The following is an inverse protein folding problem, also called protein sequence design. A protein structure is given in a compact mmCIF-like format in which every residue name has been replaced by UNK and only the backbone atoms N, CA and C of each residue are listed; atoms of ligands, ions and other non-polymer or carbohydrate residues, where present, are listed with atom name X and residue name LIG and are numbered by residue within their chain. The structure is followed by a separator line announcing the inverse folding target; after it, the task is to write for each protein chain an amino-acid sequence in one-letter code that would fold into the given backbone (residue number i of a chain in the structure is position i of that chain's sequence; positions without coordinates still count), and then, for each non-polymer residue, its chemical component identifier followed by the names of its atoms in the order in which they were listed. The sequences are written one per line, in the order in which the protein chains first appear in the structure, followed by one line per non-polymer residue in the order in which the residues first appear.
data_IF_446281820499
#
_entry.id   IF_446281820499
#
_cell.length_a   1.000
_cell.length_b   1.000
_cell.length_c   1.000
_cell.angle_alpha   90.00
_cell.angle_beta   90.00
_cell.angle_gamma   90.00
#
_symmetry.space_group_name_H-M   'P 1'
#
loop_
_entity.id
_entity.type
_entity.pdbx_description
1 polymer ?
#
# COMPACT_ATOMS: atom_id res chain seq x y z
N UNK A 1 20.13 2.12 -18.42
CA UNK A 1 19.87 1.34 -17.16
C UNK A 1 18.35 0.77 -17.34
N UNK A 2 18.20 -0.63 -17.46
CA UNK A 2 16.98 -1.40 -17.45
C UNK A 2 15.95 -1.21 -15.82
N UNK A 3 14.69 -1.52 -16.02
CA UNK A 3 13.80 -1.00 -15.17
C UNK A 3 12.92 -2.31 -14.95
N UNK A 4 12.81 -3.22 -13.94
CA UNK A 4 11.88 -4.48 -14.20
C UNK A 4 10.85 -3.73 -13.82
N UNK A 5 9.98 -4.28 -14.72
CA UNK A 5 8.12 -4.17 -14.67
C UNK A 5 7.58 -5.22 -13.76
N UNK A 6 6.47 -5.14 -12.97
CA UNK A 6 6.02 -6.03 -12.55
C UNK A 6 4.91 -6.47 -12.75
N UNK A 7 4.88 -7.76 -12.84
CA UNK A 7 3.59 -8.79 -13.80
C UNK A 7 3.91 -9.13 -14.49
N UNK A 8 5.36 -8.51 -15.41
CA UNK A 8 5.33 -8.84 -16.75
C UNK A 8 6.07 -9.92 -17.14
N UNK A 9 5.82 -11.43 -18.10
CA UNK A 9 6.78 -11.74 -18.75
C UNK A 9 8.12 -11.07 -18.55
N UNK A 10 9.42 -12.39 -18.50
CA UNK A 10 10.39 -12.28 -18.85
C UNK A 10 11.39 -11.19 -19.83
N UNK A 11 10.13 -11.51 -21.00
CA UNK A 11 10.72 -10.86 -21.97
C UNK A 11 10.59 -9.33 -21.97
N UNK A 12 10.08 -9.01 -21.54
CA UNK A 12 9.45 -8.02 -21.39
C UNK A 12 9.74 -6.53 -20.40
N UNK A 13 10.80 -7.34 -19.45
CA UNK A 13 11.41 -6.86 -18.03
C UNK A 13 12.08 -6.24 -18.01
N UNK A 14 12.67 -5.54 -19.28
CA UNK A 14 14.20 -4.73 -19.26
C UNK A 14 13.63 -3.36 -20.41
N UNK A 15 12.95 -2.60 -19.99
CA UNK A 15 12.74 -1.70 -20.75
C UNK A 15 13.41 -0.62 -20.32
N UNK A 16 13.59 1.00 -20.91
CA UNK A 16 14.15 1.88 -20.80
C UNK A 16 12.76 2.66 -19.95
N UNK A 17 13.64 3.67 -19.00
CA UNK A 17 12.39 4.65 -18.12
C UNK A 17 11.43 5.25 -18.81
N UNK A 18 11.94 5.70 -19.86
CA UNK A 18 11.05 6.47 -20.49
C UNK A 18 9.63 5.08 -21.51
N UNK A 19 10.33 4.62 -21.57
CA UNK A 19 9.21 3.33 -22.03
C UNK A 19 8.46 2.35 -21.21
N UNK A 20 9.11 2.31 -20.23
CA UNK A 20 8.17 1.76 -19.20
C UNK A 20 7.17 2.63 -18.78
N UNK A 21 7.32 4.34 -18.59
CA UNK A 21 6.31 5.17 -17.94
C UNK A 21 5.60 5.02 -19.19
N UNK A 22 5.84 4.94 -21.12
CA UNK A 22 4.90 4.82 -21.79
C UNK A 22 3.72 3.36 -21.72
N UNK A 23 4.55 2.43 -21.24
CA UNK A 23 3.75 0.90 -21.00
C UNK A 23 2.61 1.14 -20.01
N UNK A 24 3.11 1.93 -18.78
CA UNK A 24 2.50 1.71 -17.80
C UNK A 24 0.89 2.65 -17.90
N UNK A 25 1.34 3.93 -19.01
CA UNK A 25 0.39 4.68 -18.79
C UNK A 25 -0.63 4.42 -20.40
N UNK A 26 -0.40 3.72 -20.84
CA UNK A 26 -1.07 3.09 -21.92
C UNK A 26 -2.14 1.62 -20.88
N UNK A 27 -1.47 1.37 -19.88
CA UNK A 27 -2.67 0.43 -19.33
C UNK A 27 -3.68 1.41 -18.89
N UNK A 28 -3.62 2.66 -18.46
CA UNK A 28 -4.90 3.56 -17.48
C UNK A 28 -5.67 3.88 -19.24
N UNK A 29 -5.19 3.72 -20.21
CA UNK A 29 -6.48 3.88 -21.61
C UNK A 29 -7.86 3.88 -20.98
N UNK A 30 -8.91 4.69 -21.42
CA UNK A 30 -10.50 4.32 -20.60
C UNK A 30 -10.43 3.84 -19.15
N UNK A 31 -9.54 4.50 -18.38
CA UNK A 31 -9.78 4.94 -17.15
C UNK A 31 -9.73 5.76 -16.64
N UNK A 32 -11.02 6.73 -15.56
CA UNK A 32 -10.72 7.49 -15.04
C UNK A 32 -11.08 7.56 -13.87
N UNK A 33 -9.78 8.21 -13.12
CA UNK A 33 -9.37 8.15 -11.67
C UNK A 33 -10.72 8.60 -11.13
N UNK A 34 -10.94 8.11 -9.67
CA UNK A 34 -11.88 8.45 -8.69
C UNK A 34 -11.55 9.53 -8.12
N UNK A 35 -9.93 9.20 -7.92
CA UNK A 35 -9.42 10.54 -6.87
C UNK A 35 -8.89 11.40 -7.56
N UNK A 36 -9.29 13.10 -6.93
CA UNK A 36 -9.18 14.27 -7.91
C UNK A 36 -6.84 14.08 -8.10
N UNK A 37 -6.37 14.67 -8.99
CA UNK A 37 -4.89 14.96 -9.19
C UNK A 37 -4.45 15.17 -7.93
N UNK A 38 -3.07 14.68 -7.78
CA UNK A 38 -2.50 14.88 -6.43
C UNK A 38 -2.33 16.41 -6.11
N UNK A 39 -2.72 16.89 -4.95
CA UNK A 39 -2.67 17.91 -4.09
C UNK A 39 -0.84 18.42 -4.08
N UNK A 40 -0.33 19.13 -4.73
CA UNK A 40 1.13 19.68 -3.75
C UNK A 40 1.12 21.03 -3.05
N UNK A 41 1.56 21.12 -2.04
CA UNK A 41 1.87 22.07 -0.62
C UNK A 41 3.36 22.27 -0.91
N UNK A 42 4.02 23.22 -0.54
CA UNK A 42 4.90 23.43 -0.12
C UNK A 42 4.91 23.74 1.29
N UNK A 43 6.28 23.22 1.82
CA UNK A 43 6.63 22.79 3.48
C UNK A 43 7.77 23.33 3.35
N UNK A 44 8.73 24.42 4.18
CA UNK A 44 9.93 24.74 4.48
C UNK A 44 11.19 24.32 2.93
N UNK A 45 10.11 25.18 1.86
CA UNK A 45 11.21 24.69 0.82
C UNK A 45 10.89 23.48 0.04
N UNK A 46 10.06 22.77 0.59
CA UNK A 46 9.78 21.13 -0.14
C UNK A 46 8.59 21.06 -0.66
N UNK A 47 8.23 20.50 -1.91
CA UNK A 47 7.45 20.37 -2.55
C UNK A 47 6.65 18.55 -1.92
N UNK A 48 5.28 19.02 -1.28
CA UNK A 48 4.66 17.74 -0.31
C UNK A 48 3.68 17.60 -1.47
N UNK A 49 3.63 15.82 -1.68
CA UNK A 49 2.04 15.44 -2.43
C UNK A 49 0.91 15.06 -1.16
N UNK A 50 0.12 15.65 -1.21
CA UNK A 50 -0.73 15.36 -0.21
C UNK A 50 -1.83 13.92 0.08
N UNK A 51 -1.49 12.65 -0.41
CA UNK A 51 -2.28 11.91 -0.21
C UNK A 51 -3.06 11.48 1.18
N UNK A 52 -2.39 12.71 2.19
CA UNK A 52 -3.46 12.55 3.32
C UNK A 52 -4.61 13.32 3.14
N UNK A 53 -4.79 13.59 2.55
CA UNK A 53 -6.30 14.59 1.96
C UNK A 53 -7.13 13.98 1.37
N UNK A 54 -6.67 12.62 0.73
CA UNK A 54 -7.45 11.22 0.60
C UNK A 54 -7.14 9.89 1.58
N UNK A 55 -8.02 8.80 1.21
CA UNK A 55 -7.54 7.83 2.37
C UNK A 55 -5.81 7.57 2.21
N UNK A 56 -5.22 7.84 1.26
CA UNK A 56 -3.65 7.21 0.99
C UNK A 56 -3.30 7.15 -0.48
N UNK A 57 -2.17 6.94 -0.62
CA UNK A 57 -1.50 6.74 -2.01
C UNK A 57 -2.11 5.04 -2.80
N UNK A 58 -2.34 4.15 -1.59
CA UNK A 58 -3.19 2.75 -2.02
C UNK A 58 -4.27 2.88 -2.34
N UNK A 59 -5.39 3.79 -2.56
CA UNK A 59 -7.22 4.15 -2.80
C UNK A 59 -5.98 4.83 -4.46
N UNK A 60 -4.91 5.04 -4.89
CA UNK A 60 -4.51 5.90 -6.55
C UNK A 60 -4.05 3.86 -7.17
N UNK A 61 -3.40 3.05 -6.34
CA UNK A 61 -2.61 2.45 -6.93
C UNK A 61 -3.78 1.51 -7.12
N UNK A 62 -4.62 1.33 -6.16
CA UNK A 62 -5.85 0.38 -6.00
C UNK A 62 -6.95 0.48 -6.94
N UNK A 63 -6.99 2.04 -7.36
CA UNK A 63 -8.37 2.59 -8.01
C UNK A 63 -8.61 1.78 -9.48
N UNK A 64 -7.47 2.05 -10.49
CA UNK A 64 -7.07 1.37 -11.11
C UNK A 64 -7.18 -0.29 -11.70
N UNK A 65 -6.64 -1.11 -10.86
CA UNK A 65 -6.39 -2.34 -10.29
C UNK A 65 -7.75 -3.18 -10.03
N UNK A 66 -8.94 -1.99 -9.36
CA UNK A 66 -10.08 -2.99 -9.16
C UNK A 66 -10.94 -2.61 -10.33
N UNK A 67 -10.76 -1.23 -10.85
CA UNK A 67 -11.50 -0.85 -12.44
C UNK A 67 -11.33 -1.51 -13.63
N UNK A 68 -10.08 -2.19 -13.82
CA UNK A 68 -9.77 -3.37 -14.81
C UNK A 68 -9.74 -5.01 -14.49
N UNK A 69 -9.90 -5.05 -13.14
CA UNK A 69 -10.24 -6.54 -12.90
C UNK A 69 -11.61 -7.01 -13.15
N UNK A 70 -11.86 -7.95 -13.45
CA UNK A 70 -13.09 -8.58 -13.67
C UNK A 70 -14.20 -9.19 -12.82
N UNK A 71 -13.22 -9.76 -11.63
CA UNK A 71 -13.67 -10.62 -10.36
C UNK A 71 -14.21 -9.71 -9.53
N UNK A 72 -15.58 -9.96 -8.93
CA UNK A 72 -16.66 -9.13 -7.63
C UNK A 72 -15.82 -8.83 -6.71
N UNK A 73 -14.85 -9.90 -6.47
CA UNK A 73 -14.20 -9.89 -5.07
C UNK A 73 -12.58 -9.72 -5.14
N UNK A 74 -12.60 -8.72 -4.45
CA UNK A 74 -11.26 -8.94 -4.07
C UNK A 74 -10.70 -9.31 -2.66
N UNK A 75 -9.53 -10.13 -2.53
CA UNK A 75 -9.00 -10.80 -1.39
C UNK A 75 -8.00 -10.30 -1.21
N UNK A 76 -7.34 -9.75 0.16
CA UNK A 76 -5.96 -9.02 0.11
C UNK A 76 -5.34 -9.57 1.63
N UNK A 77 -4.57 -9.57 2.28
CA UNK A 77 -3.98 -9.66 3.51
C UNK A 77 -3.82 -8.38 4.35
N UNK A 78 -4.64 -8.11 5.51
CA UNK A 78 -4.19 -6.84 6.29
C UNK A 78 -3.02 -7.12 7.15
N UNK A 79 -1.98 -6.72 7.51
CA UNK A 79 -1.30 -6.53 8.69
C UNK A 79 -1.98 -5.75 9.60
N UNK A 80 -1.43 -6.02 10.78
CA UNK A 80 -2.07 -4.87 12.34
C UNK A 80 -1.76 -3.69 12.13
N UNK A 81 -0.98 -3.14 11.49
CA UNK A 81 -0.46 -1.81 10.51
C UNK A 81 -0.17 -1.34 9.26
N UNK A 82 -1.28 -0.88 9.19
CA UNK A 82 -1.06 -0.75 7.01
C UNK A 82 -1.83 0.23 6.41
N UNK A 83 -1.88 1.14 5.84
CA UNK A 83 -2.99 1.68 5.09
C UNK A 83 -3.60 0.52 3.77
N UNK A 84 -2.87 0.05 3.48
CA UNK A 84 -3.53 -0.61 1.95
C UNK A 84 -4.79 -1.82 1.94
N UNK A 85 -5.48 -2.32 3.20
CA UNK A 85 -6.60 -2.68 3.38
C UNK A 85 -7.52 -1.79 3.44
N UNK A 86 -7.08 -0.48 4.52
CA UNK A 86 -8.13 0.50 4.53
C UNK A 86 -8.53 0.99 2.84
N UNK A 87 -7.36 1.42 2.06
CA UNK A 87 -7.63 1.73 1.17
C UNK A 87 -8.59 0.97 0.18
N UNK A 88 -8.04 -0.78 0.19
CA UNK A 88 -8.65 -1.08 -0.92
C UNK A 88 -10.42 -1.55 -0.32
N UNK A 89 -10.57 -1.10 0.95
CA UNK A 89 -12.11 -1.19 1.29
C UNK A 89 -13.20 -0.17 0.62
N UNK A 90 -12.05 1.25 0.72
CA UNK A 90 -12.92 2.33 -0.13
C UNK A 90 -12.88 2.18 -1.49
N UNK A 91 -12.00 1.90 -2.14
CA UNK A 91 -11.89 1.49 -3.76
C UNK A 91 -12.85 0.24 -3.79
N UNK A 92 -12.92 -0.94 -3.61
CA UNK A 92 -14.23 -1.96 -3.53
C UNK A 92 -15.15 -1.50 -3.68
N UNK A 93 -15.68 -0.65 -2.32
CA UNK A 93 -17.09 0.18 -2.45
C UNK A 93 -17.29 0.74 -3.84
N UNK A 94 -15.84 1.86 -3.75
CA UNK A 94 -16.31 2.36 -5.18
C UNK A 94 -16.41 2.24 -6.71
N UNK A 95 -16.24 0.76 -6.52
CA UNK A 95 -15.90 -0.32 -7.96
C UNK A 95 -17.25 -1.02 -7.41
N UNK A 96 -17.97 -1.05 -6.91
CA UNK A 96 -19.72 -1.93 -6.50
C UNK A 96 -18.50 -3.61 -6.12
N UNK A 97 -17.75 -3.85 -5.42
CA UNK A 97 -17.02 -5.15 -5.45
C UNK A 97 -16.93 -5.47 -3.94
N UNK A 98 -16.92 -6.32 -3.95
CA UNK A 98 -16.18 -7.21 -2.16
C UNK A 98 -15.11 -7.11 -2.46
N UNK A 99 -14.73 -6.73 -0.55
CA UNK A 99 -13.47 -7.30 -0.08
C UNK A 99 -13.11 -8.08 0.75
N UNK A 100 -12.30 -9.24 0.91
CA UNK A 100 -12.61 -10.30 2.02
C UNK A 100 -10.82 -10.06 2.46
N UNK A 101 -10.32 -9.50 4.06
CA UNK A 101 -9.21 -9.63 4.15
C UNK A 101 -8.78 -10.68 5.40
N UNK A 102 -8.18 -11.54 5.44
CA UNK A 102 -7.30 -11.45 5.81
C UNK A 102 -6.14 -11.06 6.90
N UNK A 103 -7.01 -11.60 8.41
CA UNK A 103 -6.20 -10.40 9.06
C UNK A 103 -5.27 -11.69 10.45
N UNK A 104 -3.87 -11.38 11.09
CA UNK A 104 -3.71 -11.66 11.99
C UNK A 104 -4.39 -11.91 13.03
N UNK A 105 -4.53 -12.84 14.44
CA UNK A 105 -5.44 -13.06 15.42
C UNK A 105 -4.76 -12.15 16.44
N UNK A 106 -5.37 -11.69 16.79
CA UNK A 106 -4.89 -11.65 18.49
C UNK A 106 -6.00 -10.96 19.97
N UNK A 107 -5.67 -11.18 21.02
CA UNK A 107 -6.28 -10.78 21.78
C UNK A 107 -7.17 -9.54 21.42
N UNK A 108 -6.52 -8.66 21.12
CA UNK A 108 -7.10 -7.05 20.92
C UNK A 108 -6.71 -6.83 19.38
N UNK A 109 -7.86 -6.55 18.31
CA UNK A 109 -7.21 -5.89 16.93
C UNK A 109 -6.88 -4.64 16.98
N UNK A 110 -6.10 -4.25 15.91
CA UNK A 110 -5.27 -3.14 15.86
C UNK A 110 -6.41 -1.41 15.31
N UNK A 111 -5.93 -0.81 15.45
CA UNK A 111 -6.82 0.10 14.86
C UNK A 111 -7.15 0.02 13.43
N UNK A 112 -5.82 -0.21 12.81
CA UNK A 112 -6.26 -0.40 10.88
C UNK A 112 -7.28 -1.47 10.64
N UNK A 113 -7.26 -2.84 11.53
CA UNK A 113 -7.70 -3.66 10.88
C UNK A 113 -9.10 -2.96 11.34
N UNK A 114 -9.49 -2.52 12.69
CA UNK A 114 -10.99 -2.51 13.09
C UNK A 114 -11.24 -1.26 12.07
N UNK A 115 -10.70 -0.18 12.27
CA UNK A 115 -10.75 0.48 10.69
C UNK A 115 -11.27 -0.24 9.24
N UNK A 116 -10.91 -1.36 8.84
CA UNK A 116 -11.61 -2.30 7.71
C UNK A 116 -12.50 -2.82 8.10
N UNK A 117 -13.25 -3.23 9.31
CA UNK A 117 -14.23 -3.93 9.61
C UNK A 117 -15.19 -2.68 9.52
N UNK A 118 -15.09 -1.33 10.13
CA UNK A 118 -15.83 -0.41 10.09
C UNK A 118 -16.69 -0.38 8.91
N UNK A 119 -15.68 -0.37 7.63
CA UNK A 119 -15.63 -0.21 6.30
C UNK A 119 -16.34 -1.16 5.75
N UNK A 120 -16.79 -2.37 6.23
CA UNK A 120 -18.05 -3.62 5.70
C UNK A 120 -16.93 -4.70 5.15
N UNK A 121 -15.49 -4.83 5.02
CA UNK A 121 -14.60 -5.86 4.92
C UNK A 121 -14.91 -7.17 5.82
N UNK A 122 -15.36 -8.06 4.73
CA UNK A 122 -15.58 -9.85 5.15
C UNK A 122 -13.93 -9.92 5.88
N UNK A 123 -14.16 -10.51 7.00
CA UNK A 123 -12.88 -10.72 7.54
C UNK A 123 -12.50 -11.82 7.96
N UNK A 124 -11.65 -12.66 7.54
CA UNK A 124 -10.68 -14.08 8.24
C UNK A 124 -9.43 -13.37 9.31
N UNK A 125 -9.86 -13.84 10.25
CA UNK A 125 -9.35 -14.10 11.49
C UNK A 125 -8.62 -15.57 11.48
N UNK A 126 -6.49 -15.59 11.16
CA UNK A 126 -5.63 -16.73 11.15
C UNK A 126 -5.06 -16.72 12.27
N UNK A 127 -4.81 -17.37 12.84
CA UNK A 127 -3.78 -18.00 13.97
C UNK A 127 -2.44 -18.05 12.90
N UNK A 128 -2.11 -16.78 13.33
CA UNK A 128 -0.34 -16.74 12.50
C UNK A 128 1.02 -16.70 12.75
N UNK A 129 1.68 -17.29 13.11
CA UNK A 129 3.34 -17.11 13.21
C UNK A 129 3.98 -15.96 12.38
N UNK A 130 3.85 -15.93 10.80
CA UNK A 130 4.48 -15.59 10.13
C UNK A 130 3.21 -14.92 8.74
N UNK A 131 3.66 -13.60 8.22
CA UNK A 131 2.99 -13.17 6.97
C UNK A 131 3.19 -14.13 5.73
N UNK A 132 4.16 -14.64 5.25
CA UNK A 132 4.15 -15.68 4.25
C UNK A 132 2.52 -16.54 4.35
N UNK A 133 2.99 -17.27 5.69
CA UNK A 133 1.68 -18.34 6.00
C UNK A 133 0.17 -17.59 5.55
N UNK A 134 -0.15 -16.60 5.91
CA UNK A 134 -1.17 -15.79 5.64
C UNK A 134 -1.22 -15.61 4.30
N UNK A 135 -0.84 -15.10 3.57
CA UNK A 135 -0.77 -14.51 1.83
C UNK A 135 -1.14 -16.20 1.88
N UNK A 136 -0.26 -17.17 1.69
CA UNK A 136 -0.40 -18.46 0.95
C UNK A 136 -2.38 -18.60 1.51
N UNK A 137 -2.49 -18.70 2.62
CA UNK A 137 -4.07 -18.96 2.84
C UNK A 137 -5.18 -18.13 1.97
N UNK A 138 -4.85 -16.77 2.37
CA UNK A 138 -5.80 -15.84 1.32
C UNK A 138 -5.33 -16.21 -0.37
N UNK A 139 -4.19 -16.72 -0.86
CA UNK A 139 -4.27 -16.94 -1.88
C UNK A 139 -5.23 -18.19 -2.28
N UNK A 140 -4.67 -19.28 -1.47
CA UNK A 140 -6.05 -20.33 -2.09
C UNK A 140 -7.66 -20.41 -1.75
N UNK A 141 -7.40 -19.13 -0.31
CA UNK A 141 -8.62 -19.42 -0.49
C UNK A 141 -9.52 -18.40 -1.44
N UNK A 142 -8.44 -17.15 -2.72
CA UNK A 142 -9.35 -16.97 -3.39
C UNK A 142 -9.54 -17.29 -5.23
N UNK A 143 -8.40 -18.36 -4.45
CA UNK A 143 -8.15 -19.10 -6.56
C UNK A 143 -9.30 -20.27 -6.26
N UNK A 144 -10.01 -20.49 -4.71
CA UNK A 144 -10.92 -21.68 -4.47
C UNK A 144 -12.15 -21.27 -4.66
N UNK A 145 -12.74 -20.16 -4.64
CA UNK A 145 -14.04 -19.26 -4.89
C UNK A 145 -13.67 -18.64 -6.38
N UNK A 146 -12.63 -18.18 -7.38
CA UNK A 146 -12.57 -17.84 -8.21
C UNK A 146 -12.84 -16.29 -7.86
N UNK A 147 -12.13 -15.57 -6.94
CA UNK A 147 -11.60 -14.44 -6.70
C UNK A 147 -10.28 -13.65 -7.04
N UNK A 148 -9.96 -12.18 -7.25
CA UNK A 148 -8.81 -12.07 -7.36
C UNK A 148 -8.11 -11.67 -5.82
N UNK A 149 -7.07 -12.55 -6.14
CA UNK A 149 -6.21 -12.35 -4.57
C UNK A 149 -4.92 -11.14 -5.15
N UNK A 150 -5.09 -9.97 -4.18
CA UNK A 150 -3.96 -8.72 -3.83
C UNK A 150 -2.78 -8.62 -3.25
N UNK A 151 -1.69 -9.44 -4.21
CA UNK A 151 -0.16 -8.91 -3.77
C UNK A 151 -0.35 -8.02 -2.36
N UNK A 152 0.50 -8.53 -1.12
CA UNK A 152 0.76 -7.66 -0.24
C UNK A 152 2.00 -6.54 -0.51
N UNK A 153 1.19 -5.07 -0.42
CA UNK A 153 2.01 -3.96 -0.85
C UNK A 153 1.26 -3.73 -1.99
N UNK A 154 0.60 -3.68 -2.98
CA UNK A 154 -0.16 -4.00 -4.08
C UNK A 154 0.82 -3.99 -5.12
N UNK A 155 1.63 -5.02 -5.22
CA UNK A 155 2.64 -6.10 -6.51
C UNK A 155 2.10 -6.06 -7.23
N UNK A 156 1.39 -5.30 -8.27
CA UNK A 156 0.63 -5.10 -9.35
C UNK A 156 0.87 -4.31 -10.77
N UNK A 157 0.97 -5.01 -11.65
CA UNK A 157 1.31 -3.52 -12.81
C UNK A 157 -0.13 -2.98 -12.65
N UNK A 158 -0.90 -3.04 -12.74
CA UNK A 158 -1.84 -2.13 -12.78
C UNK A 158 -2.30 -1.28 -11.15
N UNK A 159 -1.71 -1.59 -10.52
CA UNK A 159 -1.41 -0.67 -9.25
C UNK A 159 -0.46 -0.06 -9.17
N UNK A 160 0.74 -0.66 -10.00
CA UNK A 160 2.17 0.28 -10.35
C UNK A 160 1.38 1.43 -11.69
N UNK A 161 0.53 1.35 -12.18
CA UNK A 161 -0.28 1.98 -13.39
C UNK A 161 -0.29 3.57 -12.60
N UNK A 162 -1.61 3.15 -11.69
CA UNK A 162 -2.07 3.93 -11.28
C UNK A 162 -1.28 5.16 -10.48
N UNK A 163 -0.45 4.70 -9.90
CA UNK A 163 1.05 5.44 -9.65
C UNK A 163 1.51 6.00 -10.14
N UNK A 164 1.79 5.76 -11.13
CA UNK A 164 2.70 6.66 -12.55
C UNK A 164 1.42 7.57 -12.88
N UNK A 165 0.30 7.25 -13.17
CA UNK A 165 -0.75 8.02 -13.65
C UNK A 165 -0.69 9.22 -13.09
N UNK A 166 -1.17 9.33 -11.88
CA UNK A 166 -1.35 10.08 -10.43
C UNK A 166 0.10 10.99 -10.76
N UNK A 167 1.42 10.24 -10.99
CA UNK A 167 2.75 11.07 -10.41
C UNK A 167 2.71 11.94 -11.81
N UNK A 168 2.11 11.62 -12.99
CA UNK A 168 2.36 12.02 -14.44
C UNK A 168 1.73 13.73 -13.92
N UNK A 169 0.69 13.87 -13.04
CA UNK A 169 0.09 15.10 -13.14
C UNK A 169 0.49 16.10 -12.03
N UNK A 170 1.93 15.68 -11.95
CA UNK A 170 2.66 16.53 -11.05
C UNK A 170 4.50 16.94 -12.19
N UNK A 171 4.53 17.90 -11.84
CA UNK A 171 5.72 18.05 -12.69
C UNK A 171 7.25 17.58 -12.08
N UNK A 172 8.02 16.78 -12.59
CA UNK A 172 9.12 16.23 -12.53
C UNK A 172 9.74 17.43 -11.62
N UNK A 173 10.56 16.66 -10.54
CA UNK A 173 11.36 17.03 -9.20
C UNK A 173 12.61 16.74 -9.81
N UNK A 174 13.64 17.63 -8.71
CA UNK A 174 15.23 17.24 -9.16
C UNK A 174 15.20 16.03 -8.38
N UNK A 175 15.13 16.29 -7.08
CA UNK A 175 14.90 14.98 -5.68
C UNK A 175 13.88 14.71 -5.27
N UNK A 176 13.79 13.70 -5.11
CA UNK A 176 12.56 12.71 -4.59
C UNK A 176 12.89 12.15 -2.95
N UNK A 177 11.87 12.29 -2.31
CA UNK A 177 12.55 11.95 -0.46
C UNK A 177 11.06 10.85 -0.82
N UNK A 178 11.00 9.57 -0.30
CA UNK A 178 10.27 8.91 -0.23
C UNK A 178 10.29 7.67 1.15
N UNK A 179 9.54 6.97 1.43
CA UNK A 179 9.47 5.53 2.42
C UNK A 179 9.35 5.00 1.48
N UNK A 180 10.55 3.91 2.06
CA UNK A 180 9.90 2.20 1.23
C UNK A 180 9.95 0.83 2.30
N UNK A 181 9.09 0.52 1.79
CA UNK A 181 8.57 -0.95 2.52
C UNK A 181 9.01 -2.12 1.31
N UNK A 182 7.63 -2.09 -0.03
CA UNK A 182 7.82 -3.30 -0.88
C UNK A 182 8.55 -2.71 -2.43
N UNK A 183 8.64 -0.83 -1.95
CA UNK A 183 9.13 -0.23 -3.08
C UNK A 183 8.46 0.09 -4.33
N UNK A 184 6.98 -0.59 -3.99
CA UNK A 184 6.05 -0.40 -5.68
C UNK A 184 5.61 1.56 -5.55
N UNK A 185 5.71 2.20 -4.32
CA UNK A 185 5.55 3.68 -4.50
C UNK A 185 7.13 4.11 -4.90
N UNK A 186 7.80 3.50 -4.57
CA UNK A 186 9.81 4.40 -5.26
C UNK A 186 9.21 4.42 -6.58
N UNK A 187 9.33 2.53 -6.68
CA UNK A 187 9.43 2.22 -8.35
C UNK A 187 8.63 3.26 -9.33
N UNK A 188 7.55 3.00 -9.03
CA UNK A 188 6.21 3.87 -9.52
C UNK A 188 6.80 5.51 -9.71
N UNK A 189 7.11 6.03 -9.20
CA UNK A 189 8.09 7.49 -8.90
C UNK A 189 8.86 7.46 -9.54
N UNK A 190 9.97 7.11 -9.87
CA UNK A 190 11.28 6.57 -10.32
C UNK A 190 10.66 6.00 -12.10
N UNK A 191 9.41 5.46 -12.50
CA UNK A 191 9.10 5.51 -13.80
C UNK A 191 8.73 6.33 -13.81
N UNK A 192 7.84 7.15 -13.36
CA UNK A 192 7.27 8.44 -13.84
C UNK A 192 8.09 9.71 -13.91
N UNK A 193 9.35 9.87 -13.38
CA UNK A 193 9.81 11.09 -12.99
C UNK A 193 11.54 10.53 -13.29
N UNK A 194 11.96 10.16 -14.89
CA UNK A 194 12.95 8.96 -15.08
C UNK A 194 14.42 9.77 -14.76
N UNK A 195 14.22 11.27 -14.92
CA UNK A 195 15.38 12.16 -14.75
C UNK A 195 15.85 12.65 -12.99
N UNK A 196 14.81 12.41 -12.30
CA UNK A 196 15.11 12.87 -10.65
C UNK A 196 15.72 11.92 -9.91
N UNK A 197 16.38 12.36 -9.23
CA UNK A 197 17.46 11.60 -7.75
C UNK A 197 16.14 11.13 -7.33
N UNK A 198 16.56 10.04 -6.47
CA UNK A 198 15.64 9.27 -5.74
C UNK A 198 16.43 9.05 -4.28
N UNK A 199 15.89 9.53 -3.18
CA UNK A 199 16.28 9.35 -2.01
C UNK A 199 14.83 8.24 -1.17
N UNK A 200 15.34 7.10 -1.05
CA UNK A 200 13.92 6.21 -0.48
C UNK A 200 14.98 5.44 0.81
N UNK A 201 14.07 6.36 2.08
CA UNK A 201 14.07 5.43 3.44
C UNK A 201 13.67 4.72 3.87
N UNK A 202 14.35 3.35 4.12
CA UNK A 202 13.62 2.44 4.54
C UNK A 202 13.08 2.52 5.76
N UNK A 203 11.92 2.16 5.97
CA UNK A 203 11.09 2.00 6.98
C UNK A 203 10.50 1.04 7.80
N UNK A 204 10.40 0.44 7.20
CA UNK A 204 9.79 -0.86 7.79
C UNK A 204 10.16 -2.47 8.30
N UNK A 205 11.30 -3.16 7.16
CA UNK A 205 11.82 -3.70 6.76
C UNK A 205 13.31 -4.30 5.88
N UNK A 206 14.01 -5.41 5.87
CA UNK A 206 15.44 -5.52 5.13
C UNK A 206 14.39 -5.14 3.39
N UNK A 207 15.28 -4.57 2.35
CA UNK A 207 14.84 -4.52 1.19
C UNK A 207 14.93 -6.11 0.45
N UNK A 208 14.17 -6.28 -0.44
CA UNK A 208 14.53 -7.42 -1.42
C UNK A 208 15.19 -6.97 -2.50
N UNK A 209 15.95 -8.04 -3.25
CA UNK A 209 16.42 -7.37 -4.72
C UNK A 209 15.40 -6.57 -5.49
N UNK A 210 15.70 -5.64 -6.27
CA UNK A 210 14.96 -5.12 -7.36
C UNK A 210 13.60 -4.38 -6.36
N UNK A 211 13.36 -3.90 -5.30
CA UNK A 211 12.27 -2.82 -4.40
C UNK A 211 13.09 -1.51 -4.25
N UNK A 212 14.11 -1.52 -4.79
CA UNK A 212 14.66 0.09 -4.50
C UNK A 212 15.06 0.31 -5.64
N UNK A 213 15.10 -0.37 -6.56
CA UNK A 213 15.44 0.26 -8.20
C UNK A 213 16.80 0.79 -8.62
N UNK A 214 16.57 2.23 -8.43
CA UNK A 214 17.87 3.11 -9.13
C UNK A 214 18.19 4.03 -7.75
N UNK A 215 17.25 4.14 -6.56
CA UNK A 215 17.09 5.19 -5.68
C UNK A 215 18.58 4.84 -5.08
N UNK A 216 19.08 5.90 -4.32
CA UNK A 216 19.73 5.52 -3.01
C UNK A 216 19.24 5.41 -1.95
N UNK A 217 19.56 4.77 -1.25
CA UNK A 217 19.23 3.86 0.24
C UNK A 217 19.72 4.87 0.89
N UNK A 218 18.58 4.78 1.83
CA UNK A 218 18.81 5.96 3.19
C UNK A 218 18.20 4.97 4.72
N UNK A 219 19.49 4.22 5.62
CA UNK A 219 18.53 3.15 6.29
C UNK A 219 17.83 4.23 7.89
N UNK A 220 16.72 3.55 8.05
CA UNK A 220 15.84 4.08 8.69
C UNK A 220 15.62 3.33 10.02
N UNK A 221 16.59 3.81 11.52
CA UNK A 221 17.39 2.75 12.43
C UNK A 221 16.09 2.48 12.94
N UNK A 222 15.09 3.20 13.64
CA UNK A 222 14.11 2.82 14.05
C UNK A 222 13.24 1.97 13.50
N UNK A 223 12.59 0.86 14.05
CA UNK A 223 12.07 0.11 13.92
C UNK A 223 10.35 0.18 13.60
N UNK A 224 9.86 -0.29 12.37
CA UNK A 224 8.87 0.19 11.86
C UNK A 224 7.86 0.47 12.93
N UNK A 225 7.18 0.04 13.93
CA UNK A 225 6.07 -0.19 14.87
C UNK A 225 6.44 1.46 15.87
N UNK A 226 7.97 1.78 15.65
CA UNK A 226 8.22 3.28 16.58
C UNK A 226 7.61 4.40 15.67
N UNK A 227 7.19 5.07 16.58
CA UNK A 227 6.20 6.32 15.79
C UNK A 227 8.10 7.41 15.69
N UNK A 228 7.97 8.29 14.89
CA UNK A 228 8.76 9.21 14.83
C UNK A 228 8.63 10.12 15.92
N UNK A 229 9.71 10.89 16.05
CA UNK A 229 10.01 12.00 17.48
C UNK A 229 8.85 13.06 17.15
N UNK A 230 8.22 13.58 18.12
CA UNK A 230 7.47 15.30 17.73
C UNK A 230 8.78 15.69 17.45
N UNK A 231 9.69 16.07 17.95
CA UNK A 231 10.48 17.55 17.61
C UNK A 231 11.29 16.86 15.83
N UNK A 232 10.87 15.92 15.33
CA UNK A 232 11.17 15.73 13.87
C UNK A 232 10.10 15.48 12.71
N UNK A 233 8.79 15.70 13.57
CA UNK A 233 7.28 15.40 12.92
C UNK A 233 7.62 16.34 11.68
N UNK A 234 6.90 16.30 10.27
CA UNK A 234 6.55 17.31 9.28
C UNK A 234 5.45 18.15 9.78
N UNK A 235 5.16 19.64 9.08
CA UNK A 235 4.60 20.57 9.68
C UNK A 235 2.76 20.57 9.14
N UNK A 236 2.70 18.96 8.63
CA UNK A 236 1.06 18.43 8.01
C UNK A 236 0.82 16.90 8.42
N UNK A 237 0.16 16.79 8.18
CA UNK A 237 -0.83 15.33 8.88
C UNK A 237 -0.24 13.78 8.10
N UNK A 238 0.56 12.97 8.88
CA UNK A 238 1.39 11.84 8.09
C UNK A 238 1.28 10.31 8.74
N UNK A 239 1.80 9.63 8.52
CA UNK A 239 2.09 8.34 9.52
C UNK A 239 3.36 8.24 10.15
N UNK A 240 3.24 8.28 11.19
CA UNK A 240 3.92 8.75 12.36
C UNK A 240 5.18 7.11 12.07
N UNK A 241 4.23 6.31 12.01
CA UNK A 241 5.87 5.44 11.92
C UNK A 241 5.91 5.22 10.57
N UNK A 242 5.47 5.54 9.58
CA UNK A 242 5.97 5.18 8.15
C UNK A 242 6.50 7.03 7.84
N UNK A 243 5.15 7.41 6.81
CA UNK A 243 6.22 8.49 5.84
C UNK A 243 7.20 9.95 6.76
N UNK A 244 6.40 10.32 8.03
CA UNK A 244 6.82 10.91 9.21
C UNK A 244 8.39 10.87 9.08
N UNK A 245 9.15 9.78 9.37
CA UNK A 245 10.48 8.84 9.57
C UNK A 245 11.16 9.68 8.29
N UNK A 246 10.41 10.24 7.26
CA UNK A 246 11.44 10.78 5.99
C UNK A 246 11.80 12.02 6.21
N UNK A 247 10.60 12.97 6.59
CA UNK A 247 11.00 14.52 6.66
C UNK A 247 12.18 14.58 7.28
N UNK A 248 12.80 14.11 8.66
CA UNK A 248 14.47 14.11 9.24
C UNK A 248 15.20 14.56 7.97
N UNK A 249 15.46 13.66 6.86
CA UNK A 249 16.58 12.88 5.90
C UNK A 249 16.13 14.19 5.07
N UNK A 250 15.28 15.29 4.30
CA UNK A 250 14.99 16.06 3.53
C UNK A 250 15.99 17.35 3.88
N UNK A 251 16.57 17.86 3.14
CA UNK A 251 17.28 19.37 3.25
C UNK A 251 15.88 20.52 2.81
N UNK A 252 16.05 21.46 4.04
CA UNK A 252 15.03 22.20 3.78
C UNK A 252 15.49 23.51 3.09
N UNK A 253 14.81 24.63 2.39
CA UNK A 253 15.37 25.81 2.00
C UNK A 253 16.62 25.94 1.62
N UNK A 254 16.96 24.67 0.59
CA UNK A 254 17.63 24.83 -0.28
C UNK A 254 18.24 25.14 -1.69
N UNK A 255 16.51 26.14 -2.11
CA UNK A 255 16.18 26.66 -3.19
C UNK A 255 16.26 25.46 -4.24
N UNK A 256 16.33 24.35 -4.11
CA UNK A 256 16.33 22.99 -5.42
C UNK A 256 14.77 22.62 -5.46
N UNK A 257 14.23 22.07 -6.40
CA UNK A 257 12.91 21.43 -6.13
C UNK A 257 12.96 20.40 -6.02
N UNK A 258 12.83 20.50 -4.46
CA UNK A 258 12.62 18.77 -3.66
C UNK A 258 11.69 18.22 -3.82
N UNK A 259 11.01 17.12 -4.07
CA UNK A 259 9.54 16.87 -3.72
C UNK A 259 9.59 15.38 -2.60
N UNK A 260 8.83 15.67 -1.31
CA UNK A 260 8.63 14.40 -1.12
C UNK A 260 7.00 13.76 -1.30
N UNK A 261 6.75 12.72 -1.33
CA UNK A 261 5.41 11.86 -1.27
C UNK A 261 4.75 11.47 -0.10
N UNK A 262 4.20 12.10 0.31
CA UNK A 262 3.30 11.69 1.90
C UNK A 262 2.37 11.16 1.00
N UNK A 263 2.58 9.64 1.58
CA UNK A 263 1.61 8.75 1.19
C UNK A 263 0.18 8.55 2.18
N UNK A 264 0.11 9.08 2.87
CA UNK A 264 -1.29 9.40 4.37
C UNK A 264 -1.13 9.70 5.29
N UNK A 265 -2.53 9.68 6.35
CA UNK A 265 -2.53 9.84 7.38
C UNK A 265 -3.35 8.37 8.04
N UNK A 266 -3.06 8.30 9.39
CA UNK A 266 -3.65 7.33 10.30
C UNK A 266 -5.30 7.48 9.95
N UNK A 267 -6.08 6.51 9.64
CA UNK A 267 -7.45 6.33 9.04
C UNK A 267 -8.30 6.63 10.61
N UNK A 268 -9.35 7.54 10.54
CA UNK A 268 -10.53 7.64 11.33
C UNK A 268 -11.07 6.64 11.58
N UNK A 269 -11.27 5.77 13.15
CA UNK A 269 -12.18 4.68 13.19
C UNK A 269 -13.49 6.09 14.21
N UNK A 270 -14.86 5.69 13.45
CA UNK A 270 -15.78 6.17 14.03
C UNK A 270 -15.85 5.40 15.50
N UNK A 271 -16.41 3.89 15.48
CA UNK A 271 -17.14 3.12 15.94
C UNK A 271 -15.61 2.20 17.26
N UNK A 272 -14.96 3.05 17.94
CA UNK A 272 -13.98 1.52 18.76
C UNK A 272 -14.61 0.64 19.62
N UNK A 273 -15.70 1.00 19.66
CA UNK A 273 -16.45 -0.19 20.39
C UNK A 273 -15.90 -1.84 19.49
N UNK A 274 -16.03 -1.61 18.09
CA UNK A 274 -15.25 -2.55 17.23
C UNK A 274 -14.54 -3.43 17.57
N UNK A 275 -13.04 -2.57 18.35
CA UNK A 275 -11.97 -3.13 19.25
C UNK A 275 -12.28 -4.09 19.99
N UNK A 276 -13.51 -3.35 21.08
CA UNK A 276 -13.60 -4.24 22.13
C UNK A 276 -14.50 -4.96 21.88
N UNK A 277 -15.69 -4.88 21.01
CA UNK A 277 -16.42 -6.47 20.67
C UNK A 277 -16.16 -7.42 19.65
N UNK A 278 -14.96 -7.24 18.75
CA UNK A 278 -14.12 -8.19 17.80
C UNK A 278 -13.24 -8.88 18.97
N UNK A 279 -13.62 -9.94 18.80
CA UNK A 279 -12.57 -11.54 19.83
C UNK A 279 -12.09 -11.93 18.40
N UNK A 280 -11.17 -11.27 18.05
CA UNK A 280 -10.80 -12.35 16.67
C UNK A 280 -10.21 -13.86 17.04
N UNK A 281 -9.50 -14.06 18.87
CA UNK A 281 -9.34 -15.54 19.00
C UNK A 281 -10.04 -16.19 19.20
N UNK A 282 -11.20 -16.45 19.62
CA UNK A 282 -12.47 -16.97 19.94
C UNK A 282 -13.19 -16.96 18.73
N UNK A 283 -13.23 -16.16 17.41
CA UNK A 283 -13.71 -17.11 16.21
C UNK A 283 -12.71 -17.78 15.22
N UNK A 284 -11.32 -17.73 15.89
CA UNK A 284 -10.33 -18.48 14.78
C UNK A 284 -10.78 -20.23 15.58
N UNK A 285 -10.94 -19.72 16.84
CA UNK A 285 -10.70 -21.14 17.53
C UNK A 285 -12.43 -22.09 17.03
N UNK A 286 -13.27 -21.41 17.03
CA UNK A 286 -14.90 -21.59 16.37
C UNK A 286 -14.61 -22.37 14.95
N UNK A 287 -14.10 -21.72 14.13
CA UNK A 287 -13.64 -22.15 12.78
C UNK A 287 -12.89 -23.63 12.85
N UNK A 288 -11.50 -23.32 13.34
CA UNK A 288 -10.92 -24.92 13.80
C UNK A 288 -11.64 -25.67 13.97
N UNK A 289 -12.95 -26.11 14.91
CA UNK A 289 -14.14 -26.77 15.68
C UNK A 289 -14.72 -27.11 14.48
N UNK A 290 -15.25 -26.89 13.39
CA UNK A 290 -16.10 -26.87 12.58
C UNK A 290 -15.50 -27.48 11.68
N UNK A 291 -14.04 -27.05 11.10
CA UNK A 291 -13.50 -27.73 10.36
C UNK A 291 -13.33 -29.14 11.25
N UNK A 292 -12.45 -29.65 12.17
CA UNK A 292 -12.52 -30.81 12.19
C UNK A 292 -13.87 -31.94 12.70
N UNK A 293 -14.75 -31.59 12.81
CA UNK A 293 -15.94 -32.43 12.86
C UNK A 293 -16.39 -32.49 11.57
N UNK A 294 -16.42 -31.81 10.39
CA UNK A 294 -16.69 -32.06 8.97
C UNK A 294 -15.65 -33.64 8.68
N UNK A 295 -14.39 -32.93 9.43
CA UNK A 295 -13.20 -34.51 8.67
C UNK A 295 -13.88 -35.83 9.57
N UNK A 296 -14.03 -35.34 10.29
CA UNK A 296 -14.38 -36.78 11.48
C UNK A 296 -15.71 -37.22 11.10
N UNK A 297 -17.00 -37.07 10.80
CA UNK A 297 -17.89 -37.31 9.65
C UNK A 297 -18.36 -38.07 8.29
N UNK A 298 -16.80 -38.00 7.75
CA UNK A 298 -16.56 -38.54 6.40
C UNK A 298 -15.91 -40.30 6.59
N UNK A 299 -16.12 -40.92 7.42
CA UNK A 299 -16.06 -42.67 7.89
C UNK A 299 -17.25 -42.94 7.82
#
# INVERSE_FOLDING_TARGET
MRTFVEGVNKEVGMMSWPEAKDYYLSLCEGWTPYNPDPVVIEHEGVRVVRDDLIVGTKTRAGDLLAAKIPNDTLVYVQPRVGLAGVSLCDVAKIHGKKIVLFMPSSKQISHHQACCIERGAEVHFERIAAMPNLNLAAKKYAEENGYAFIPLGLRHELATAGIVYAASKVPEPDEVYVAISTGVLSRALQIAWPNAKFHSVAVARNLQEGELGRAEFIDEPAEFQTPEKEENLPPFPTVKTYDAKVWKYIPKNTGKNILMWNVGTDPILNDYSIIDKTDSYRKWKKDETTTNTATLAGF
#
